data_IF_416827772425
#
_entry.id   IF_416827772425
#
_cell.length_a   1.000
_cell.length_b   1.000
_cell.length_c   1.000
_cell.angle_alpha   90.00
_cell.angle_beta   90.00
_cell.angle_gamma   90.00
#
_symmetry.space_group_name_H-M   'P 1'
#
loop_
_entity.id
_entity.type
_entity.pdbx_description
1 polymer ?
#
# COMPACT_ATOMS: atom_id res chain seq x y z
N UNK A 1 2.36 -22.27 -26.99
CA UNK A 1 2.11 -23.65 -26.14
C UNK A 1 2.42 -22.91 -24.27
N UNK A 2 1.79 -21.59 -23.99
CA UNK A 2 1.68 -21.05 -22.66
C UNK A 2 1.42 -21.69 -21.63
N UNK A 3 2.70 -21.98 -20.83
CA UNK A 3 2.99 -22.78 -19.38
C UNK A 3 2.63 -21.81 -18.66
N UNK A 4 1.08 -21.66 -17.94
CA UNK A 4 0.83 -21.05 -16.97
C UNK A 4 1.28 -21.98 -15.85
N UNK A 5 2.59 -21.05 -15.50
CA UNK A 5 3.25 -21.18 -14.00
C UNK A 5 2.22 -21.22 -13.10
N UNK A 6 1.60 -22.48 -12.51
CA UNK A 6 0.02 -22.06 -11.44
C UNK A 6 1.73 -22.43 -10.16
N UNK A 7 2.38 -20.88 -9.70
CA UNK A 7 2.54 -21.02 -8.36
C UNK A 7 2.15 -22.04 -7.28
N UNK A 8 3.21 -23.06 -6.70
CA UNK A 8 2.75 -23.51 -5.77
C UNK A 8 2.49 -22.80 -4.30
N UNK A 9 1.28 -23.38 -3.15
CA UNK A 9 1.44 -22.94 -1.52
C UNK A 9 2.95 -22.94 -1.98
N UNK A 10 4.02 -24.03 -2.02
CA UNK A 10 5.26 -24.17 -1.56
C UNK A 10 5.97 -23.05 -2.18
N UNK A 11 5.87 -22.38 -3.17
CA UNK A 11 6.51 -21.53 -4.16
C UNK A 11 6.63 -20.54 -3.35
N UNK A 12 5.46 -19.98 -2.56
CA UNK A 12 5.23 -18.66 -2.13
C UNK A 12 5.72 -18.58 -0.46
N UNK A 13 5.93 -19.59 -0.35
CA UNK A 13 6.44 -19.62 1.31
C UNK A 13 7.74 -18.46 1.80
N UNK A 14 8.61 -18.68 0.66
CA UNK A 14 9.71 -17.87 1.07
C UNK A 14 9.44 -15.87 0.33
N UNK A 15 8.43 -15.66 0.07
CA UNK A 15 7.57 -14.13 0.20
C UNK A 15 6.93 -14.11 1.56
N UNK A 16 6.98 -14.94 2.25
CA UNK A 16 6.45 -14.85 3.58
C UNK A 16 7.42 -15.13 4.75
N UNK A 17 8.40 -16.04 4.31
CA UNK A 17 9.10 -16.46 5.66
C UNK A 17 11.07 -15.79 5.47
N UNK A 18 11.55 -15.96 4.17
CA UNK A 18 12.45 -15.56 3.97
C UNK A 18 12.90 -14.12 4.46
N UNK A 19 14.18 -14.65 5.57
CA UNK A 19 14.21 -13.48 6.13
C UNK A 19 15.24 -12.43 5.71
N UNK A 20 16.00 -13.02 4.64
CA UNK A 20 16.86 -12.70 3.63
C UNK A 20 16.06 -11.65 2.83
N UNK A 21 14.93 -11.55 2.59
CA UNK A 21 14.26 -10.80 1.71
C UNK A 21 13.57 -10.01 2.53
N UNK A 22 13.87 -8.51 2.23
CA UNK A 22 13.41 -7.63 3.86
C UNK A 22 11.76 -7.46 3.39
N UNK A 23 11.24 -7.58 2.00
CA UNK A 23 10.06 -7.28 1.63
C UNK A 23 8.89 -9.09 1.65
N UNK A 24 9.70 -9.31 2.78
CA UNK A 24 8.94 -10.52 3.19
C UNK A 24 7.94 -10.37 4.54
N UNK A 25 7.25 -11.15 4.70
CA UNK A 25 5.76 -10.72 6.37
C UNK A 25 7.48 -10.68 7.09
N UNK A 26 7.78 -11.91 7.41
CA UNK A 26 8.55 -12.12 8.35
C UNK A 26 9.81 -10.91 8.35
N UNK A 27 10.68 -10.27 6.97
CA UNK A 27 11.55 -9.06 7.43
C UNK A 27 10.58 -7.84 7.47
N UNK A 28 9.16 -7.54 7.16
CA UNK A 28 8.67 -6.51 7.35
C UNK A 28 8.58 -6.18 8.73
N UNK A 29 8.00 -7.22 9.53
CA UNK A 29 7.89 -7.35 11.25
C UNK A 29 9.04 -7.03 11.85
N UNK A 30 10.32 -7.95 11.45
CA UNK A 30 11.43 -7.82 12.06
C UNK A 30 11.93 -6.49 11.96
N UNK A 31 11.43 -5.44 10.80
CA UNK A 31 12.14 -4.24 10.14
C UNK A 31 11.29 -3.45 11.45
N UNK A 32 10.27 -3.43 11.43
CA UNK A 32 8.94 -2.74 12.15
C UNK A 32 9.68 -2.78 13.36
N UNK A 33 9.55 -3.75 13.77
CA UNK A 33 9.78 -3.78 15.34
C UNK A 33 11.29 -3.19 15.81
N UNK A 34 12.66 -3.34 14.45
CA UNK A 34 14.09 -2.57 14.82
C UNK A 34 13.74 -1.18 15.26
N UNK A 35 12.65 -0.69 13.45
CA UNK A 35 12.49 0.95 14.11
C UNK A 35 11.73 0.93 15.09
N UNK A 36 10.79 0.68 15.51
CA UNK A 36 10.18 0.85 17.10
C UNK A 36 10.83 0.95 18.04
N UNK A 37 12.02 0.07 18.12
CA UNK A 37 13.20 0.02 19.11
C UNK A 37 13.70 1.09 19.37
N UNK A 38 14.45 1.49 18.15
CA UNK A 38 14.81 2.96 17.85
C UNK A 38 14.15 3.89 18.00
N UNK A 39 12.97 4.53 17.87
CA UNK A 39 11.91 5.28 17.93
C UNK A 39 11.51 5.29 19.24
N UNK A 40 11.88 4.47 20.06
CA UNK A 40 11.09 4.08 21.66
C UNK A 40 10.70 5.23 22.18
N UNK A 41 11.42 6.54 22.64
CA UNK A 41 11.04 7.94 23.22
C UNK A 41 9.56 7.95 22.28
N UNK A 42 9.50 8.46 21.63
CA UNK A 42 8.65 8.77 20.60
C UNK A 42 7.34 8.15 20.44
N UNK A 43 7.32 6.71 20.80
CA UNK A 43 6.36 6.10 20.47
C UNK A 43 5.71 5.06 22.15
N UNK A 44 4.52 4.75 21.85
CA UNK A 44 3.91 4.39 23.19
C UNK A 44 4.82 2.66 23.85
N UNK A 45 4.44 2.53 24.91
CA UNK A 45 5.16 1.29 25.65
C UNK A 45 3.49 0.09 24.64
N UNK A 46 2.65 0.19 24.28
CA UNK A 46 1.35 -0.76 23.95
C UNK A 46 2.08 -1.01 22.43
N UNK A 47 2.51 0.13 21.59
CA UNK A 47 2.94 -0.14 20.23
C UNK A 47 3.89 -0.94 20.31
N UNK A 48 5.10 -0.70 21.38
CA UNK A 48 6.26 -1.56 21.42
C UNK A 48 5.68 -2.91 22.05
N UNK A 49 5.19 -3.52 22.78
CA UNK A 49 4.31 -4.31 23.22
C UNK A 49 3.75 -5.35 22.07
N UNK A 50 2.72 -4.46 21.47
CA UNK A 50 2.10 -5.20 19.95
C UNK A 50 3.12 -5.48 18.88
N UNK A 51 4.10 -4.55 18.52
CA UNK A 51 5.26 -5.17 17.24
C UNK A 51 6.16 -6.34 18.17
N UNK A 52 6.11 -6.12 19.04
CA UNK A 52 7.14 -7.46 19.68
C UNK A 52 6.41 -8.53 20.02
N UNK A 53 5.43 -8.66 20.32
CA UNK A 53 4.49 -9.90 20.09
C UNK A 53 4.33 -10.61 19.05
N UNK A 54 4.36 -9.75 17.89
CA UNK A 54 3.88 -10.24 16.64
C UNK A 54 5.48 -10.98 16.19
N UNK A 55 6.71 -10.21 16.40
CA UNK A 55 7.85 -10.72 16.02
C UNK A 55 8.13 -12.14 16.98
N UNK A 56 7.49 -12.48 17.90
CA UNK A 56 7.55 -13.15 18.99
C UNK A 56 6.74 -14.62 18.10
N UNK A 57 5.94 -14.41 17.78
CA UNK A 57 4.53 -15.01 17.03
C UNK A 57 5.48 -15.50 15.82
N UNK A 58 5.95 -14.92 14.73
CA UNK A 58 6.92 -15.24 14.17
C UNK A 58 8.11 -16.30 14.04
N UNK A 59 8.74 -15.93 15.28
CA UNK A 59 9.73 -16.62 15.02
C UNK A 59 9.67 -18.10 15.66
N UNK A 60 8.44 -18.14 16.67
CA UNK A 60 7.71 -19.28 17.00
C UNK A 60 7.52 -19.80 15.80
N UNK A 61 6.95 -19.16 14.53
CA UNK A 61 6.46 -20.24 13.36
C UNK A 61 7.08 -20.65 12.65
N UNK A 62 8.57 -19.50 12.16
CA UNK A 62 9.78 -20.03 11.85
C UNK A 62 10.64 -21.34 12.39
N UNK A 63 10.24 -21.51 13.80
CA UNK A 63 10.72 -22.88 14.85
C UNK A 63 10.06 -24.19 14.50
N UNK A 64 8.91 -23.86 14.08
CA UNK A 64 7.86 -24.90 13.56
C UNK A 64 7.61 -25.25 12.33
N UNK A 65 8.20 -24.00 11.30
CA UNK A 65 8.15 -24.38 9.86
C UNK A 65 6.86 -24.41 9.92
N UNK A 66 6.11 -23.17 10.24
CA UNK A 66 4.59 -23.09 9.44
C UNK A 66 4.72 -23.31 8.33
N UNK A 67 3.66 -23.41 7.73
CA UNK A 67 2.72 -23.33 6.31
C UNK A 67 2.47 -22.03 6.03
N UNK A 68 2.43 -21.61 4.59
CA UNK A 68 2.08 -19.98 4.38
C UNK A 68 0.38 -19.74 4.96
N UNK A 69 -0.31 -20.78 5.13
CA UNK A 69 -1.62 -20.44 5.52
C UNK A 69 -1.40 -19.48 7.12
N UNK A 70 -0.75 -20.26 8.26
CA UNK A 70 -0.10 -19.43 9.12
C UNK A 70 -0.08 -17.59 9.20
N UNK A 71 0.95 -17.44 8.21
CA UNK A 71 0.97 -16.23 7.62
C UNK A 71 0.32 -15.54 7.05
N UNK A 72 -0.53 -15.79 6.64
CA UNK A 72 -1.74 -15.34 5.60
C UNK A 72 -2.86 -15.40 6.39
N UNK A 73 -3.05 -16.26 7.79
CA UNK A 73 -4.39 -16.04 9.04
C UNK A 73 -3.50 -14.91 9.75
N UNK A 74 -2.15 -14.77 10.25
CA UNK A 74 -1.63 -14.05 11.24
C UNK A 74 -1.68 -12.77 10.65
N UNK A 75 -0.47 -12.34 9.58
CA UNK A 75 -0.23 -11.48 9.60
C UNK A 75 -1.72 -10.26 9.40
N UNK A 76 -2.51 -10.02 8.94
CA UNK A 76 -3.85 -9.50 8.71
C UNK A 76 -3.71 -8.83 10.05
N UNK A 77 -4.01 -9.88 11.13
CA UNK A 77 -4.22 -9.56 12.43
C UNK A 77 -3.13 -8.96 13.41
N UNK A 78 -2.28 -9.15 12.86
CA UNK A 78 -0.88 -8.13 13.24
C UNK A 78 -0.89 -6.87 13.05
N UNK A 79 -1.65 -6.69 11.42
CA UNK A 79 -1.49 -5.03 11.02
C UNK A 79 -2.48 -4.66 11.77
N UNK A 80 -3.55 -4.88 11.79
CA UNK A 80 -4.89 -4.45 12.57
C UNK A 80 -4.68 -3.96 13.50
N UNK A 81 -3.87 -5.10 14.71
CA UNK A 81 -3.79 -4.63 16.11
C UNK A 81 -2.46 -3.12 15.86
N UNK A 82 -1.46 -3.49 15.28
CA UNK A 82 -0.60 -2.13 15.08
C UNK A 82 -1.47 -0.86 15.43
N UNK A 83 -1.97 -0.73 14.01
CA UNK A 83 -2.50 0.39 13.68
C UNK A 83 -3.89 0.95 14.63
N UNK A 84 -4.47 0.03 14.99
CA UNK A 84 -5.65 0.04 16.28
C UNK A 84 -4.71 0.62 17.36
N UNK A 85 -3.75 -0.03 17.53
CA UNK A 85 -3.35 1.19 18.95
C UNK A 85 -2.50 2.48 18.23
N UNK A 86 -1.99 2.33 17.21
CA UNK A 86 -1.56 3.86 16.79
C UNK A 86 -2.21 4.92 16.95
N UNK A 87 -4.12 4.19 16.26
CA UNK A 87 -5.01 5.16 16.20
C UNK A 87 -5.31 5.51 17.85
N UNK A 88 -5.65 4.59 18.97
CA UNK A 88 -5.84 4.72 20.17
C UNK A 88 -4.75 5.10 21.33
N UNK A 89 -3.97 4.75 21.46
CA UNK A 89 -2.26 5.14 21.95
C UNK A 89 -1.96 6.48 21.89
N UNK A 90 -1.00 6.71 20.31
CA UNK A 90 -0.47 7.56 20.36
C UNK A 90 -1.04 8.86 19.80
N UNK A 91 -0.46 9.90 20.80
CA UNK A 91 -0.18 11.36 20.75
C UNK A 91 -0.64 11.67 18.78
N UNK A 92 -1.76 12.50 18.53
CA UNK A 92 -1.53 13.19 17.45
C UNK A 92 -0.18 14.23 16.70
N UNK A 93 0.83 13.85 17.39
CA UNK A 93 2.07 14.85 16.94
C UNK A 93 2.73 14.16 15.71
N UNK A 94 3.97 14.62 15.59
CA UNK A 94 4.57 14.76 14.54
C UNK A 94 4.99 13.32 14.29
N UNK A 95 5.48 12.49 15.02
CA UNK A 95 5.67 10.84 15.12
C UNK A 95 4.56 9.96 14.73
N UNK A 96 3.22 10.39 15.25
CA UNK A 96 2.54 9.44 14.37
C UNK A 96 1.79 10.14 12.86
N UNK A 97 2.12 11.26 12.37
CA UNK A 97 1.99 11.84 11.27
C UNK A 97 2.69 11.47 10.34
N UNK A 98 3.88 10.87 10.65
CA UNK A 98 5.06 10.02 9.80
C UNK A 98 4.82 8.24 9.33
N UNK A 99 4.74 8.32 10.98
CA UNK A 99 4.27 6.60 10.44
C UNK A 99 2.87 6.37 10.00
N UNK A 100 1.43 7.10 9.47
CA UNK A 100 0.44 7.02 8.66
C UNK A 100 1.36 7.84 7.63
N UNK A 101 1.98 8.81 7.45
CA UNK A 101 2.07 9.07 5.96
C UNK A 101 3.07 7.86 5.51
N UNK A 102 4.20 7.34 5.55
CA UNK A 102 4.95 5.85 5.29
C UNK A 102 3.77 4.87 5.42
N UNK A 103 2.87 4.36 5.84
CA UNK A 103 1.61 3.45 5.59
C UNK A 103 1.02 3.88 4.40
N UNK A 104 0.47 5.26 3.99
CA UNK A 104 -0.26 5.91 3.29
C UNK A 104 0.53 5.72 2.06
N UNK A 105 1.51 6.65 1.51
CA UNK A 105 2.56 6.01 0.93
C UNK A 105 2.57 4.85 0.02
N UNK A 106 2.86 3.62 0.70
CA UNK A 106 3.17 1.99 0.67
C UNK A 106 1.76 2.11 -0.10
N UNK A 107 0.56 2.51 0.58
CA UNK A 107 -0.30 1.63 -0.08
C UNK A 107 -0.60 2.12 -1.72
N UNK A 108 -0.43 3.08 -1.53
CA UNK A 108 -0.52 3.73 -2.86
C UNK A 108 0.36 3.28 -4.04
N UNK A 109 1.67 2.55 -4.02
CA UNK A 109 2.76 2.48 -4.15
C UNK A 109 2.20 0.69 -4.73
N UNK A 110 1.82 0.15 -3.55
CA UNK A 110 1.00 -1.27 -3.95
C UNK A 110 -0.05 -1.40 -4.65
N UNK A 111 -0.78 0.29 -4.70
CA UNK A 111 -2.21 -0.15 -5.32
C UNK A 111 -1.72 0.62 -7.06
N UNK A 112 -0.84 1.58 -7.22
CA UNK A 112 0.07 1.73 -8.41
C UNK A 112 0.35 0.68 -9.02
N UNK A 113 0.80 -0.16 -8.41
CA UNK A 113 1.38 -1.87 -8.97
C UNK A 113 0.73 -2.94 -9.09
N UNK A 114 -0.60 -3.20 -8.66
CA UNK A 114 -1.46 -3.51 -8.90
C UNK A 114 -2.01 -3.18 -10.52
N UNK A 115 -2.36 -2.28 -10.55
CA UNK A 115 -3.25 -1.27 -12.02
C UNK A 115 -1.91 -1.54 -12.46
N UNK A 116 -1.12 -1.26 -12.54
CA UNK A 116 0.62 -1.59 -13.92
C UNK A 116 0.38 -2.88 -14.50
N UNK A 117 -0.36 -3.95 -13.76
CA UNK A 117 -0.43 -5.44 -14.52
C UNK A 117 -1.37 -5.29 -15.25
N UNK A 118 -2.53 -4.73 -14.93
CA UNK A 118 -3.65 -4.95 -15.96
C UNK A 118 -3.75 -3.28 -16.52
N UNK A 119 -3.12 -3.08 -16.83
CA UNK A 119 -3.00 -1.38 -17.48
C UNK A 119 -2.97 -1.38 -18.67
N UNK A 120 -2.80 -1.94 -19.42
CA UNK A 120 -3.05 -2.78 -21.05
C UNK A 120 -4.65 -3.37 -21.03
N UNK A 121 -5.12 -3.29 -20.33
CA UNK A 121 -6.51 -4.39 -20.43
C UNK A 121 -7.35 -2.77 -19.89
N UNK A 122 -6.76 -1.63 -19.69
CA UNK A 122 -7.97 -0.50 -19.21
C UNK A 122 -8.49 0.17 -20.70
N UNK A 123 -7.51 -0.19 -21.69
CA UNK A 123 -8.01 0.46 -23.00
C UNK A 123 -9.24 0.12 -23.84
N UNK A 124 -10.29 0.82 -24.64
CA UNK A 124 -10.98 0.85 -24.85
C UNK A 124 -11.43 -0.22 -25.62
N UNK A 125 -12.41 -1.57 -24.94
CA UNK A 125 -12.47 -2.43 -26.02
C UNK A 125 -12.51 -3.72 -25.22
N UNK A 126 -11.70 -3.85 -23.97
CA UNK A 126 -11.59 -4.51 -23.02
C UNK A 126 -12.49 -5.22 -22.11
N UNK A 127 -14.26 -4.44 -22.19
CA UNK A 127 -15.04 -4.56 -21.16
C UNK A 127 -16.04 -5.87 -21.78
N UNK A 128 -16.05 -6.21 -22.98
CA UNK A 128 -16.80 -8.34 -23.47
C UNK A 128 -15.38 -8.69 -23.34
N UNK A 129 -13.93 -8.18 -23.11
CA UNK A 129 -13.12 -9.31 -22.92
C UNK A 129 -13.07 -10.52 -21.50
N UNK A 130 -13.63 -11.87 -21.56
CA UNK A 130 -13.70 -12.42 -20.48
C UNK A 130 -12.59 -12.30 -19.38
N UNK A 131 -11.06 -12.82 -19.73
CA UNK A 131 -10.11 -12.93 -19.66
C UNK A 131 -9.76 -11.76 -18.29
N UNK A 132 -9.82 -10.30 -19.19
CA UNK A 132 -10.22 -8.52 -18.95
C UNK A 132 -10.75 -8.89 -17.41
N UNK A 133 -12.17 -8.89 -17.59
CA UNK A 133 -12.94 -8.93 -16.68
C UNK A 133 -12.48 -10.16 -15.17
N UNK A 134 -12.30 -11.55 -15.65
CA UNK A 134 -11.35 -12.44 -14.74
C UNK A 134 -10.20 -11.97 -13.65
N UNK A 135 -9.58 -10.87 -14.42
CA UNK A 135 -8.28 -10.48 -14.01
C UNK A 135 -8.68 -9.23 -12.87
N UNK A 136 -9.46 -8.65 -13.89
CA UNK A 136 -10.40 -7.36 -12.25
C UNK A 136 -10.69 -7.84 -11.74
N UNK A 137 -11.39 -8.80 -11.48
CA UNK A 137 -12.29 -9.84 -10.34
C UNK A 137 -10.97 -9.55 -9.51
N UNK A 138 -10.00 -10.46 -9.76
CA UNK A 138 -9.09 -10.89 -8.87
C UNK A 138 -8.17 -9.84 -7.97
N UNK A 139 -8.41 -8.74 -8.99
CA UNK A 139 -7.71 -7.44 -8.58
C UNK A 139 -8.12 -7.14 -7.41
N UNK A 140 -10.01 -6.64 -7.73
CA UNK A 140 -10.86 -6.40 -6.59
C UNK A 140 -10.81 -6.86 -5.23
N UNK A 141 -10.55 -8.44 -5.49
CA UNK A 141 -10.29 -9.08 -4.53
C UNK A 141 -9.04 -9.15 -4.05
N UNK A 142 -7.78 -8.96 -4.44
CA UNK A 142 -6.57 -9.05 -4.14
C UNK A 142 -6.50 -7.58 -3.15
N UNK A 143 -7.29 -6.47 -3.90
CA UNK A 143 -7.49 -5.17 -2.72
C UNK A 143 -8.24 -5.10 -1.50
N UNK A 144 -8.88 -6.02 -1.60
CA UNK A 144 -10.14 -6.20 -0.47
C UNK A 144 -11.70 -4.93 -0.69
N UNK A 145 -11.16 -5.28 -2.20
CA UNK A 145 -12.34 -4.09 -2.59
C UNK A 145 -13.90 -4.02 -3.53
N UNK A 146 -14.07 -5.90 -3.16
CA UNK A 146 -15.33 -6.29 -3.69
C UNK A 146 -16.53 -5.83 -3.35
N UNK A 147 -16.75 -5.12 -2.11
CA UNK A 147 -17.52 -4.70 -1.51
C UNK A 147 -17.69 -3.11 -1.59
N UNK A 148 -16.17 -2.42 -1.61
CA UNK A 148 -16.63 -1.48 -2.38
C UNK A 148 -17.10 -0.78 -3.43
N UNK A 149 -16.73 -1.78 -4.57
CA UNK A 149 -16.82 -1.43 -6.09
C UNK A 149 -18.48 -1.63 -5.97
N UNK A 150 -19.12 -2.92 -5.29
CA UNK A 150 -20.86 -3.35 -5.67
C UNK A 150 -21.25 -1.85 -4.91
N UNK A 151 -20.71 -1.06 -4.47
CA UNK A 151 -21.40 0.20 -3.18
C UNK A 151 -21.35 1.49 -4.12
N UNK A 152 -20.56 1.19 -4.92
CA UNK A 152 -19.98 2.58 -5.91
C UNK A 152 -20.67 2.30 -7.58
N UNK A 153 -20.44 1.37 -8.18
CA UNK A 153 -20.98 0.18 -9.34
C UNK A 153 -22.39 0.62 -9.52
N UNK A 154 -23.01 1.10 -10.47
CA UNK A 154 -24.24 1.35 -10.60
C UNK A 154 -24.58 0.29 -11.80
N UNK A 155 -23.52 -0.72 -11.86
CA UNK A 155 -23.57 -2.19 -12.97
C UNK A 155 -22.53 -3.04 -13.04
N UNK A 156 -22.26 -4.01 -14.08
CA UNK A 156 -21.48 -5.15 -13.82
C UNK A 156 -20.10 -4.38 -14.04
N UNK A 157 -18.96 -5.12 -13.52
CA UNK A 157 -17.70 -5.07 -13.17
C UNK A 157 -16.99 -4.65 -14.65
N UNK A 158 -16.53 -3.45 -14.66
CA UNK A 158 -15.73 -3.02 -15.79
C UNK A 158 -14.30 -2.89 -15.51
N UNK A 159 -13.51 -2.90 -16.38
CA UNK A 159 -12.11 -2.74 -16.32
C UNK A 159 -11.56 -0.69 -15.95
N UNK A 160 -12.35 0.15 -16.46
CA UNK A 160 -12.76 1.36 -16.19
C UNK A 160 -13.08 1.21 -14.57
N UNK A 161 -14.28 1.15 -14.01
CA UNK A 161 -14.86 1.30 -12.92
C UNK A 161 -13.56 0.93 -11.58
N UNK A 162 -13.25 -0.05 -12.02
CA UNK A 162 -12.01 -0.86 -11.18
C UNK A 162 -10.96 0.18 -10.81
N UNK A 163 -10.35 0.96 -12.43
CA UNK A 163 -9.43 1.71 -12.09
C UNK A 163 -9.89 2.75 -11.58
N UNK A 164 -10.87 3.48 -11.66
CA UNK A 164 -11.56 4.52 -10.93
C UNK A 164 -11.91 4.31 -9.42
N UNK A 165 -12.05 3.64 -9.41
CA UNK A 165 -12.26 3.09 -7.81
C UNK A 165 -10.96 3.16 -6.84
N UNK A 166 -10.20 2.24 -7.55
CA UNK A 166 -8.80 2.16 -7.06
C UNK A 166 -7.92 3.18 -7.10
N UNK A 167 -7.81 4.21 -8.25
CA UNK A 167 -7.47 5.47 -7.97
C UNK A 167 -8.13 6.69 -7.54
N UNK A 168 -9.31 6.85 -7.75
CA UNK A 168 -10.17 8.09 -7.55
C UNK A 168 -10.63 7.76 -6.51
N UNK A 169 -11.42 6.74 -5.66
CA UNK A 169 -12.30 6.83 -4.55
C UNK A 169 -12.09 7.40 -3.49
N UNK A 170 -12.78 8.82 -3.13
CA UNK A 170 -12.02 9.71 -2.24
C UNK A 170 -12.20 9.30 -0.76
N UNK A 171 -13.28 8.61 -0.75
CA UNK A 171 -13.71 7.95 0.62
C UNK A 171 -12.78 6.55 0.93
N UNK A 172 -12.83 5.88 -0.25
CA UNK A 172 -11.81 4.57 -0.08
C UNK A 172 -10.84 4.63 0.60
N UNK A 173 -10.44 3.98 1.44
CA UNK A 173 -8.74 3.47 2.34
C UNK A 173 -7.91 2.83 1.81
N UNK A 174 -8.50 2.20 0.22
CA UNK A 174 -6.71 1.83 -0.29
C UNK A 174 -6.77 2.50 -1.47
N UNK A 175 -7.55 3.67 -2.08
CA UNK A 175 -7.59 4.31 -3.33
C UNK A 175 -6.04 5.32 -3.20
N UNK A 176 -5.59 5.57 -4.20
CA UNK A 176 -4.07 6.54 -4.51
C UNK A 176 -4.67 7.51 -4.10
N UNK A 177 -6.15 8.55 -4.40
CA UNK A 177 -6.42 9.42 -4.06
C UNK A 177 -6.23 9.80 -2.57
N UNK A 178 -7.16 8.83 -1.68
CA UNK A 178 -7.44 8.89 -0.40
C UNK A 178 -6.22 8.70 0.30
N UNK A 179 -5.18 8.07 -0.26
CA UNK A 179 -3.95 7.86 0.33
C UNK A 179 -2.69 9.10 0.41
N UNK A 180 -3.01 10.37 -0.48
CA UNK A 180 -2.30 10.99 -1.05
C UNK A 180 -2.62 11.97 -0.08
N UNK A 181 -4.53 12.24 -0.18
CA UNK A 181 -5.01 13.13 0.76
C UNK A 181 -4.59 13.09 2.07
N UNK A 182 -4.15 12.08 2.43
CA UNK A 182 -4.21 11.59 4.11
C UNK A 182 -2.55 12.15 4.39
N UNK A 183 -1.61 11.69 3.29
CA UNK A 183 -0.27 12.35 3.02
C UNK A 183 -0.29 13.75 3.46
N UNK A 184 -1.20 14.74 2.74
CA UNK A 184 -0.92 16.02 3.00
C UNK A 184 -1.69 16.58 3.93
N UNK A 185 -2.59 15.83 4.65
CA UNK A 185 -2.94 16.26 5.86
C UNK A 185 -1.97 15.75 7.19
N UNK A 186 -0.99 15.16 6.64
CA UNK A 186 0.38 14.47 7.83
C UNK A 186 1.20 15.85 7.48
N UNK A 187 1.60 16.35 6.24
CA UNK A 187 2.33 17.24 6.18
C UNK A 187 1.93 18.63 6.67
N UNK A 188 1.89 18.78 7.54
CA UNK A 188 2.16 20.90 7.82
C UNK A 188 2.95 21.43 7.69
N UNK A 189 3.15 21.80 6.31
CA UNK A 189 4.19 23.22 6.06
C UNK A 189 4.33 22.81 4.69
N UNK A 190 5.08 23.48 4.43
CA UNK A 190 6.12 24.42 2.47
C UNK A 190 6.94 23.62 2.53
N UNK A 191 7.44 22.94 1.40
CA UNK A 191 8.14 22.27 0.90
C UNK A 191 8.09 21.48 -0.28
N UNK A 192 9.44 20.85 -0.71
CA UNK A 192 9.60 20.21 -2.11
C UNK A 192 8.96 19.03 -1.82
N UNK A 193 8.27 18.11 -0.83
CA UNK A 193 7.47 16.94 -0.33
C UNK A 193 5.93 17.59 -0.86
N UNK A 194 5.56 18.46 -0.20
CA UNK A 194 4.54 19.08 0.04
C UNK A 194 4.08 19.49 -1.79
N UNK A 195 4.98 20.10 -2.33
CA UNK A 195 4.64 20.43 -3.53
C UNK A 195 4.59 19.38 -4.60
N UNK A 196 4.99 18.16 -4.28
CA UNK A 196 5.51 17.02 -4.82
C UNK A 196 4.06 16.45 -5.27
N UNK A 197 3.87 16.28 -3.75
CA UNK A 197 2.52 15.48 -3.53
C UNK A 197 1.09 16.14 -4.13
N UNK A 198 1.00 17.34 -3.56
CA UNK A 198 -0.24 18.46 -4.01
C UNK A 198 -0.22 18.27 -5.74
N UNK A 199 1.24 18.34 -6.59
CA UNK A 199 1.24 17.78 -7.58
C UNK A 199 0.58 16.45 -7.89
N UNK A 200 0.98 15.19 -7.68
CA UNK A 200 0.42 13.81 -7.68
C UNK A 200 -1.30 14.15 -7.52
N UNK A 201 -1.58 14.51 -6.05
CA UNK A 201 -2.81 14.55 -5.81
C UNK A 201 -3.90 15.33 -6.90
N UNK A 202 -3.06 16.68 -7.36
CA UNK A 202 -4.07 17.14 -8.53
C UNK A 202 -4.08 16.39 -9.79
N UNK A 203 -2.81 15.86 -9.89
CA UNK A 203 -2.96 15.00 -11.38
C UNK A 203 -4.35 14.32 -11.17
N UNK A 204 -3.98 12.99 -10.12
CA UNK A 204 -5.15 12.39 -10.10
C UNK A 204 -6.79 12.67 -10.14
N UNK A 205 -6.84 14.10 -9.08
CA UNK A 205 -7.84 14.41 -9.06
C UNK A 205 -8.76 15.06 -10.09
N UNK A 206 -7.97 15.75 -11.22
CA UNK A 206 -8.11 16.74 -12.33
C UNK A 206 -8.35 15.71 -13.66
N UNK A 207 -7.26 15.20 -13.58
CA UNK A 207 -6.96 14.06 -15.16
C UNK A 207 -8.32 13.40 -15.31
N UNK A 208 -8.41 13.14 -16.55
CA UNK A 208 -9.84 12.17 -16.49
C UNK A 208 -9.26 10.37 -17.03
N UNK A 209 -10.00 9.48 -15.90
CA UNK A 209 -9.80 8.41 -16.05
C UNK A 209 -9.21 8.06 -17.20
N UNK A 210 -10.15 8.31 -18.60
CA UNK A 210 -9.73 7.77 -19.63
C UNK A 210 -8.55 7.94 -19.95
N UNK A 211 -8.13 9.20 -19.47
CA UNK A 211 -6.62 9.71 -19.97
C UNK A 211 -5.93 9.00 -19.83
N UNK A 212 -5.99 8.27 -18.51
CA UNK A 212 -5.10 7.89 -17.82
C UNK A 212 -5.57 6.52 -18.60
N UNK A 213 -6.29 5.88 -18.85
CA UNK A 213 -6.62 4.17 -19.42
C UNK A 213 -5.85 4.24 -20.75
N UNK A 214 -6.26 5.46 -21.59
CA UNK A 214 -5.72 5.46 -22.91
C UNK A 214 -4.08 5.58 -22.87
N UNK A 215 -3.17 5.73 -22.30
CA UNK A 215 -1.72 6.01 -21.53
C UNK A 215 -1.78 4.62 -21.21
N UNK A 216 -2.31 3.52 -21.01
CA UNK A 216 -2.06 2.27 -20.21
C UNK A 216 -0.84 2.13 -19.37
N UNK A 217 0.25 1.29 -19.59
CA UNK A 217 0.94 1.13 -18.47
C UNK A 217 1.90 2.16 -18.67
N UNK A 218 2.58 2.94 -19.73
CA UNK A 218 3.24 4.11 -19.68
C UNK A 218 2.57 5.25 -18.25
N UNK A 219 1.30 5.77 -18.33
CA UNK A 219 0.66 6.57 -17.86
C UNK A 219 0.39 5.56 -16.27
N UNK A 220 0.19 5.24 -15.87
CA UNK A 220 0.15 4.24 -14.37
C UNK A 220 2.04 4.51 -13.89
N UNK A 221 2.84 4.23 -15.09
CA UNK A 221 4.07 4.13 -14.39
C UNK A 221 4.44 5.57 -14.39
N UNK A 222 4.20 6.20 -15.28
CA UNK A 222 4.38 7.79 -14.74
C UNK A 222 3.82 8.24 -13.22
N UNK A 223 2.84 7.78 -13.07
CA UNK A 223 2.53 7.73 -11.78
C UNK A 223 3.31 7.36 -10.31
N UNK A 224 3.49 6.09 -10.88
CA UNK A 224 4.61 5.87 -9.59
C UNK A 224 5.64 6.01 -9.43
N UNK A 225 6.42 6.74 -10.61
CA UNK A 225 7.67 7.78 -10.75
C UNK A 225 7.21 8.89 -10.04
N UNK A 226 6.33 9.35 -10.39
CA UNK A 226 5.90 10.75 -8.94
C UNK A 226 5.77 9.81 -7.70
N UNK A 227 4.89 9.33 -7.80
CA UNK A 227 4.95 8.68 -6.13
C UNK A 227 6.40 8.52 -5.31
N UNK A 228 7.57 7.83 -6.27
CA UNK A 228 8.59 8.00 -5.85
C UNK A 228 9.60 9.12 -5.60
N UNK A 229 9.39 9.98 -6.34
CA UNK A 229 10.00 10.90 -5.82
C UNK A 229 9.00 11.98 -4.84
N UNK A 230 7.67 11.89 -4.54
CA UNK A 230 7.36 12.20 -3.29
C UNK A 230 8.01 11.44 -1.77
N UNK A 231 8.30 9.78 -2.34
CA UNK A 231 8.62 9.11 -1.40
C UNK A 231 10.35 10.01 -0.67
N UNK A 232 11.00 9.86 -2.16
CA UNK A 232 12.02 10.23 -1.96
C UNK A 232 12.84 12.00 -1.08
N UNK A 233 11.81 12.71 -1.77
CA UNK A 233 12.00 14.30 -0.59
C UNK A 233 11.45 14.02 0.47
N UNK A 234 10.28 13.01 1.07
CA UNK A 234 10.11 12.68 2.31
C UNK A 234 11.10 12.42 3.07
N UNK A 235 11.83 11.06 2.95
CA UNK A 235 13.30 10.46 3.14
C UNK A 235 14.01 11.58 3.49
N UNK A 236 14.19 12.42 2.55
CA UNK A 236 15.48 13.44 2.30
C UNK A 236 14.98 14.73 3.55
N UNK A 237 13.88 15.04 3.59
CA UNK A 237 13.62 16.27 4.84
C UNK A 237 13.37 15.90 5.99
N UNK A 238 13.42 14.70 6.42
CA UNK A 238 13.18 13.50 7.53
C UNK A 238 14.45 13.31 7.59
N UNK A 239 15.29 12.86 7.20
CA UNK A 239 16.83 12.59 7.44
C UNK A 239 17.42 13.61 7.62
N UNK A 240 17.28 14.98 6.90
CA UNK A 240 18.17 15.74 7.66
C UNK A 240 18.53 16.16 8.63
N UNK A 241 19.85 16.17 9.16
CA UNK A 241 20.19 16.24 10.47
C UNK A 241 19.57 17.44 10.46
N UNK A 242 18.88 18.20 12.05
CA UNK A 242 19.22 19.37 12.57
C UNK A 242 20.26 20.22 12.69
N UNK A 243 21.23 20.68 11.57
CA UNK A 243 22.19 21.45 11.48
C UNK A 243 22.13 22.38 10.77
N UNK A 244 21.22 23.23 10.96
CA UNK A 244 21.08 24.86 10.28
C UNK A 244 19.57 25.14 10.58
N UNK A 245 19.03 25.78 11.71
CA UNK A 245 18.43 26.48 12.40
C UNK A 245 19.33 27.44 13.54
#
# INVERSE_FOLDING_TARGET
TTEIYTLSLHDALPIFSDQANPSSVVGCIKAARENTRRARELLSLELWETINAASMQIDSHAAVKAGVEVYLRDAPWWTRSFFGVVDSALPRDEARAVLRMGCYLERADLTLRVLLLGADHLRAGAEDDPWALHFWSVVLRACGAQDAYRRVAAGPLTPMGVAQLLLRAPEWPRSVLYALRRCEEAVAGVGERARLLGQLRSELEFRRIEEIAAGGTQAVARLLDNLDRVHSAVVQELLRPAELL
#
